data_IF_552246954454
#
_entry.id   IF_552246954454
#
_cell.length_a   1.000
_cell.length_b   1.000
_cell.length_c   1.000
_cell.angle_alpha   90.00
_cell.angle_beta   90.00
_cell.angle_gamma   90.00
#
_symmetry.space_group_name_H-M   'P 1'
#
loop_
_entity.id
_entity.type
_entity.pdbx_description
1 polymer ?
#
# COMPACT_ATOMS: atom_id res chain seq x y z
N UNK A 1 15.37 -18.52 -0.40
CA UNK A 1 15.31 -17.08 -1.10
C UNK A 1 14.30 -16.79 0.17
N UNK A 2 14.22 -15.19 0.87
CA UNK A 2 13.29 -14.61 1.63
C UNK A 2 11.77 -14.30 1.00
N UNK A 3 11.25 -15.44 1.31
CA UNK A 3 9.91 -15.15 0.81
C UNK A 3 9.45 -13.30 1.45
N UNK A 4 9.10 -12.02 0.92
CA UNK A 4 8.79 -10.84 1.33
C UNK A 4 7.16 -11.31 1.53
N UNK A 5 6.87 -11.88 2.45
CA UNK A 5 5.38 -11.70 2.97
C UNK A 5 4.96 -10.35 3.44
N UNK A 6 4.12 -9.27 2.67
CA UNK A 6 3.17 -8.27 2.97
C UNK A 6 3.15 -8.00 4.04
N UNK A 7 3.68 -7.73 4.94
CA UNK A 7 3.08 -7.29 6.91
C UNK A 7 1.97 -6.82 6.59
N UNK A 8 1.89 -5.47 5.89
CA UNK A 8 1.09 -4.11 6.05
C UNK A 8 0.17 -3.85 5.04
N UNK A 9 -0.89 -3.79 4.95
CA UNK A 9 -1.76 -3.43 3.49
C UNK A 9 -2.01 -1.72 4.14
N UNK A 10 -2.29 -0.63 3.60
CA UNK A 10 -2.88 0.24 3.58
C UNK A 10 -3.83 0.33 2.50
N UNK A 11 -5.45 0.31 2.28
CA UNK A 11 -5.86 0.84 1.23
C UNK A 11 -6.94 1.22 1.34
N UNK A 12 -7.91 2.16 -0.07
CA UNK A 12 -8.84 3.00 0.40
C UNK A 12 -8.55 4.29 0.69
N UNK A 13 -7.24 4.54 0.33
CA UNK A 13 -6.21 5.78 0.72
C UNK A 13 -6.35 6.73 -0.57
N UNK A 14 -6.01 8.09 -0.15
CA UNK A 14 -5.58 8.79 -1.40
C UNK A 14 -4.33 9.79 -1.16
N UNK A 15 -3.42 8.51 -1.49
CA UNK A 15 -1.84 8.81 -1.43
C UNK A 15 -1.32 9.42 -2.46
N UNK A 16 -0.40 10.79 -2.04
CA UNK A 16 -0.16 11.29 -3.15
C UNK A 16 1.58 10.59 -3.14
N UNK A 17 2.57 10.34 -3.98
CA UNK A 17 3.65 9.48 -4.15
C UNK A 17 4.82 10.86 -4.38
N UNK A 18 4.27 11.75 -5.35
CA UNK A 18 5.56 12.80 -5.49
C UNK A 18 6.16 11.99 -6.66
N UNK A 19 6.09 10.77 -7.19
CA UNK A 19 6.26 9.80 -8.01
C UNK A 19 5.26 10.62 -9.79
N UNK A 20 5.86 11.39 -10.50
CA UNK A 20 5.27 11.96 -11.99
C UNK A 20 4.59 10.83 -12.75
N UNK A 21 5.19 9.47 -13.00
CA UNK A 21 4.80 8.56 -13.81
C UNK A 21 3.21 8.46 -12.97
N UNK A 22 3.41 8.24 -11.82
CA UNK A 22 1.70 7.82 -10.63
C UNK A 22 1.63 8.68 -9.15
N UNK A 23 1.32 9.68 -9.90
CA UNK A 23 1.03 11.09 -8.95
C UNK A 23 0.63 10.75 -7.62
N UNK A 24 -0.57 9.72 -7.92
CA UNK A 24 -1.69 9.51 -6.74
C UNK A 24 -2.18 7.87 -6.68
N UNK A 25 -1.93 7.06 -5.61
CA UNK A 25 -2.52 5.54 -5.71
C UNK A 25 -3.60 5.40 -4.16
N UNK A 26 -4.09 4.28 -4.18
CA UNK A 26 -5.39 4.02 -3.60
C UNK A 26 -5.04 3.48 -2.35
N UNK A 27 -3.66 2.22 -2.58
CA UNK A 27 -2.92 1.58 -1.89
C UNK A 27 -1.47 1.18 -1.88
N UNK A 28 -1.18 0.86 -0.71
CA UNK A 28 0.80 0.67 -0.31
C UNK A 28 0.54 -0.91 0.33
N UNK A 29 1.30 -1.39 0.06
CA UNK A 29 1.79 -2.33 0.31
C UNK A 29 3.27 -2.28 1.34
N UNK A 30 3.08 -2.78 2.38
CA UNK A 30 4.22 -2.65 3.39
C UNK A 30 5.33 -3.83 3.52
N UNK A 31 6.37 -3.82 3.89
CA UNK A 31 7.45 -5.37 4.52
C UNK A 31 8.01 -4.35 5.91
N UNK A 32 8.07 -4.31 6.73
CA UNK A 32 8.28 -3.75 7.60
C UNK A 32 8.27 -1.94 7.63
N UNK A 33 9.05 -1.16 7.41
CA UNK A 33 8.93 0.28 7.35
C UNK A 33 8.78 0.65 5.75
N UNK A 34 9.01 -0.37 4.43
CA UNK A 34 9.43 -0.12 3.24
C UNK A 34 7.81 -0.10 2.30
N UNK A 35 7.85 0.64 1.31
CA UNK A 35 6.87 0.45 0.67
C UNK A 35 7.18 -0.64 -0.32
N UNK A 36 6.58 -2.20 -0.87
CA UNK A 36 6.98 -2.56 -1.56
C UNK A 36 6.26 -2.79 -2.85
N UNK A 37 5.07 -2.05 -2.88
CA UNK A 37 4.02 -1.74 -4.09
C UNK A 37 3.03 -0.93 -3.79
N UNK A 38 2.49 0.30 -4.86
CA UNK A 38 1.88 0.99 -4.67
C UNK A 38 0.60 0.82 -6.06
N UNK A 39 -0.27 1.02 -5.74
CA UNK A 39 -1.28 1.40 -6.82
C UNK A 39 -3.18 1.11 -6.64
N UNK A 40 -3.25 1.12 -7.13
CA UNK A 40 -5.33 0.51 -7.01
C UNK A 40 -5.42 -0.59 -5.35
N UNK A 41 -6.65 -0.05 -4.97
CA UNK A 41 -6.88 -1.13 -3.96
C UNK A 41 -7.23 -2.63 -4.39
N UNK A 42 -7.57 -3.17 -5.68
CA UNK A 42 -7.70 -3.91 -6.04
C UNK A 42 -6.20 -4.77 -6.08
N UNK A 43 -5.29 -3.99 -7.11
CA UNK A 43 -4.24 -4.67 -7.24
C UNK A 43 -3.19 -4.82 -5.95
N UNK A 44 -3.36 -4.14 -4.62
CA UNK A 44 -2.28 -4.05 -3.57
C UNK A 44 -2.80 -5.22 -2.66
N UNK A 45 -4.35 -5.15 -2.48
CA UNK A 45 -5.55 -6.24 -1.71
C UNK A 45 -4.97 -7.92 -2.36
N UNK A 46 -4.56 -8.07 -3.48
CA UNK A 46 -4.37 -9.39 -4.37
C UNK A 46 -2.46 -9.64 -3.19
N UNK A 47 -2.15 -8.94 -3.36
CA UNK A 47 -0.67 -9.48 -2.56
C UNK A 47 -1.19 -9.61 -0.93
N UNK A 48 -2.12 -9.84 -0.79
CA UNK A 48 -2.57 -10.00 0.65
C UNK A 48 -2.30 -11.64 1.41
N UNK A 49 -1.59 -11.88 2.56
CA UNK A 49 -1.80 -13.37 2.71
C UNK A 49 -2.80 -13.31 3.91
N UNK A 50 -2.58 -14.49 4.55
CA UNK A 50 -3.20 -14.60 5.96
C UNK A 50 -2.45 -13.74 7.17
N UNK A 51 -1.49 -13.74 6.57
CA UNK A 51 -0.17 -12.81 7.95
C UNK A 51 -0.42 -11.31 7.71
N UNK A 52 -0.82 -10.58 6.65
CA UNK A 52 -1.18 -9.57 6.02
C UNK A 52 -2.10 -8.92 6.82
N UNK A 53 -1.45 -7.21 7.57
CA UNK A 53 -2.73 -6.60 8.53
C UNK A 53 -3.41 -5.57 7.08
N UNK A 54 -4.17 -5.54 7.25
CA UNK A 54 -5.19 -4.67 6.20
C UNK A 54 -5.86 -3.61 7.17
N UNK A 55 -5.42 -2.49 6.74
CA UNK A 55 -5.82 -1.38 7.16
C UNK A 55 -6.58 -0.72 6.44
N UNK A 56 -7.58 -0.13 6.87
CA UNK A 56 -8.83 0.71 6.00
C UNK A 56 -8.79 2.18 5.91
N UNK A 57 -7.71 3.26 5.26
CA UNK A 57 -7.99 4.50 5.35
C UNK A 57 -9.37 5.57 5.50
N UNK A 58 -10.00 4.61 5.14
CA UNK A 58 -11.28 5.17 4.76
C UNK A 58 -11.47 6.65 4.32
N UNK A 59 -11.07 6.90 2.62
CA UNK A 59 -10.88 7.43 2.05
C UNK A 59 -10.03 8.94 2.39
N UNK A 60 -9.46 8.45 3.80
CA UNK A 60 -8.25 9.79 4.17
C UNK A 60 -7.10 10.18 3.69
N UNK A 61 -6.47 11.07 3.30
CA UNK A 61 -5.91 11.41 2.82
C UNK A 61 -4.02 11.41 3.27
N UNK A 62 -3.94 10.61 2.79
CA UNK A 62 -1.92 10.69 3.17
C UNK A 62 -0.89 11.53 2.27
N UNK A 63 -0.28 12.65 2.72
CA UNK A 63 1.20 12.81 2.14
C UNK A 63 1.92 12.07 2.56
N UNK A 64 3.03 12.03 1.71
CA UNK A 64 4.51 11.74 1.67
C UNK A 64 5.06 12.71 3.14
N UNK A 65 5.22 12.86 4.21
CA UNK A 65 6.67 13.40 4.89
C UNK A 65 7.19 14.29 3.88
#
# INVERSE_FOLDING_TARGET
MKQMVVERILYNGNIYTQDAAQPRVQALALVGETIVAAGTDQAVLALASSHTHKQDCRGRRSFPA
#
